data_IF_098984366179
#
_entry.id   IF_098984366179
#
_cell.length_a   1.000
_cell.length_b   1.000
_cell.length_c   1.000
_cell.angle_alpha   90.00
_cell.angle_beta   90.00
_cell.angle_gamma   90.00
#
_symmetry.space_group_name_H-M   'P 1'
#
loop_
_entity.id
_entity.type
_entity.pdbx_description
1 polymer ?
#
# COMPACT_ATOMS: atom_id res chain seq x y z
N UNK A 1 13.71 -17.38 -0.90
CA UNK A 1 13.20 -16.10 0.02
C UNK A 1 12.47 -15.04 -1.18
N UNK A 2 11.59 -15.07 -1.94
CA UNK A 2 10.84 -13.95 -2.47
C UNK A 2 10.00 -13.41 -1.40
N UNK A 3 9.82 -12.11 -0.87
CA UNK A 3 8.94 -11.55 -0.59
C UNK A 3 7.46 -11.11 -1.57
N UNK A 4 6.60 -11.73 -1.28
CA UNK A 4 5.44 -11.16 -2.31
C UNK A 4 4.86 -9.80 -2.01
N UNK A 5 4.88 -9.26 -3.24
CA UNK A 5 4.33 -7.86 -3.89
C UNK A 5 2.44 -8.58 -3.53
N UNK A 6 1.71 -7.66 -3.39
CA UNK A 6 0.26 -7.96 -3.38
C UNK A 6 -0.06 -6.79 -4.26
N UNK A 7 -0.81 -7.58 -5.43
CA UNK A 7 -1.43 -7.09 -6.55
C UNK A 7 -3.25 -6.88 -6.02
N UNK A 8 -3.49 -6.21 -5.76
CA UNK A 8 -4.79 -5.88 -5.76
C UNK A 8 -5.42 -4.92 -7.02
N UNK A 9 -6.71 -5.42 -7.66
CA UNK A 9 -7.21 -5.17 -8.78
C UNK A 9 -8.81 -5.68 -7.88
N UNK A 10 -9.52 -5.54 -6.87
CA UNK A 10 -11.17 -5.27 -7.02
C UNK A 10 -11.85 -4.13 -6.43
N UNK A 11 -12.38 -3.11 -7.60
CA UNK A 11 -13.22 -2.66 -7.42
C UNK A 11 -14.51 -3.00 -6.83
N UNK A 12 -14.17 -3.15 -5.23
CA UNK A 12 -15.78 -3.30 -4.63
C UNK A 12 -16.50 -1.97 -4.44
N UNK A 13 -17.70 -1.51 -5.01
CA UNK A 13 -18.38 -0.22 -4.56
C UNK A 13 -18.27 -0.19 -2.83
N UNK A 14 -17.00 0.59 -2.05
CA UNK A 14 -17.11 0.96 -0.81
C UNK A 14 -18.27 1.16 -0.48
N UNK A 15 -18.86 0.55 0.70
CA UNK A 15 -19.99 0.90 1.24
C UNK A 15 -19.54 2.49 2.26
N UNK A 16 -19.21 3.20 2.37
CA UNK A 16 -18.94 4.42 3.13
C UNK A 16 -20.09 5.94 2.22
N UNK A 17 -20.12 5.67 1.27
CA UNK A 17 -21.34 6.48 0.96
C UNK A 17 -22.80 6.76 1.83
N UNK A 18 -22.84 5.40 2.53
CA UNK A 18 -24.27 5.18 3.22
C UNK A 18 -23.85 5.39 4.88
N UNK A 19 -22.74 5.62 5.50
CA UNK A 19 -22.88 6.48 6.67
C UNK A 19 -22.94 7.58 6.88
N UNK A 20 -23.56 8.84 5.43
CA UNK A 20 -23.47 9.99 6.22
C UNK A 20 -24.73 10.19 5.04
N UNK A 21 -25.80 9.29 4.95
CA UNK A 21 -27.34 8.81 4.28
C UNK A 21 -28.20 8.73 5.46
N UNK A 22 -27.73 8.33 6.62
CA UNK A 22 -28.89 8.08 7.61
C UNK A 22 -28.72 8.82 8.81
N UNK A 23 -27.76 10.08 8.95
CA UNK A 23 -27.42 11.19 9.51
C UNK A 23 -28.58 12.53 9.60
N UNK A 24 -29.95 11.99 8.71
CA UNK A 24 -30.53 13.36 8.07
C UNK A 24 -31.61 12.71 8.13
N UNK A 25 -32.91 11.98 9.74
CA UNK A 25 -33.95 11.84 9.66
C UNK A 25 -34.12 11.48 11.25
N UNK A 26 -35.02 12.69 11.87
CA UNK A 26 -35.74 12.51 13.34
C UNK A 26 -35.17 12.00 14.34
N UNK A 27 -34.78 12.84 15.29
CA UNK A 27 -34.96 12.96 16.65
C UNK A 27 -35.04 15.05 16.76
N UNK A 28 -36.32 15.67 17.11
CA UNK A 28 -37.16 15.73 16.81
C UNK A 28 -37.81 15.43 18.19
N UNK A 29 -37.80 15.88 19.39
CA UNK A 29 -38.44 16.24 20.56
C UNK A 29 -38.02 17.01 21.44
N UNK A 30 -38.52 18.20 21.45
CA UNK A 30 -38.27 19.53 22.14
C UNK A 30 -38.92 18.71 23.64
N UNK A 31 -38.02 19.05 24.33
CA UNK A 31 -38.19 19.51 25.96
C UNK A 31 -38.61 20.67 26.51
N UNK A 32 -40.19 20.41 26.63
CA UNK A 32 -40.83 22.33 27.15
C UNK A 32 -39.63 23.40 27.88
N UNK A 33 -39.92 24.38 27.29
CA UNK A 33 -40.00 25.51 28.09
C UNK A 33 -41.34 25.82 27.76
N UNK A 34 -41.11 25.84 29.33
CA UNK A 34 -42.31 26.51 30.28
C UNK A 34 -42.44 28.10 29.96
N UNK A 35 -43.15 28.19 29.01
CA UNK A 35 -43.88 29.37 28.95
C UNK A 35 -43.25 30.86 29.20
N UNK A 36 -42.68 31.27 28.29
CA UNK A 36 -42.42 32.80 28.56
C UNK A 36 -43.00 33.39 27.33
N UNK A 37 -43.88 33.73 26.92
CA UNK A 37 -44.91 34.87 26.05
C UNK A 37 -44.19 36.32 25.94
N UNK A 38 -42.84 36.28 24.84
CA UNK A 38 -42.72 37.68 24.84
C UNK A 38 -43.21 38.30 23.60
N UNK A 39 -44.01 38.57 24.05
CA UNK A 39 -44.79 39.12 22.51
C UNK A 39 -44.51 40.70 22.33
N UNK A 40 -43.88 41.07 21.48
CA UNK A 40 -43.42 42.58 20.81
C UNK A 40 -44.79 43.07 20.15
N UNK A 41 -45.15 44.37 20.52
CA UNK A 41 -46.27 44.98 19.57
C UNK A 41 -46.25 45.45 18.73
N UNK A 42 -46.75 45.05 17.61
CA UNK A 42 -47.01 45.56 16.16
C UNK A 42 -48.33 45.14 15.88
N UNK A 43 -49.60 45.86 15.51
CA UNK A 43 -50.32 46.14 14.51
C UNK A 43 -51.84 45.18 14.42
N UNK A 44 -52.87 45.36 14.47
CA UNK A 44 -53.88 44.35 13.95
C UNK A 44 -54.85 44.23 15.12
N UNK A 45 -55.71 45.10 14.86
CA UNK A 45 -57.39 44.69 15.16
C UNK A 45 -57.69 44.26 16.34
N UNK A 46 -58.43 44.42 17.21
CA UNK A 46 -59.06 43.78 18.59
C UNK A 46 -59.90 45.28 18.12
N UNK A 47 -60.91 45.02 17.51
CA UNK A 47 -62.64 45.34 18.30
C UNK A 47 -63.16 44.75 18.69
N UNK A 48 -63.02 44.79 19.95
CA UNK A 48 -64.09 44.54 21.34
C UNK A 48 -64.09 45.39 22.12
N UNK A 49 -65.08 46.81 21.75
CA UNK A 49 -64.94 47.71 23.06
C UNK A 49 -65.59 46.89 24.53
N UNK A 50 -64.24 47.64 25.07
CA UNK A 50 -64.24 48.57 26.50
C UNK A 50 -63.13 49.38 26.64
N UNK A 51 -63.83 50.93 26.64
CA UNK A 51 -63.05 52.03 27.24
C UNK A 51 -63.35 52.17 28.15
N UNK A 52 -61.95 51.61 29.33
CA UNK A 52 -62.26 51.76 30.98
C UNK A 52 -62.03 53.55 30.65
N UNK A 53 -62.98 54.19 30.54
CA UNK A 53 -63.17 55.27 31.07
C UNK A 53 -62.26 55.91 31.92
N UNK A 54 -60.87 56.32 32.35
CA UNK A 54 -60.62 56.97 33.51
C UNK A 54 -61.90 58.00 34.13
N UNK A 55 -62.55 57.53 35.66
CA UNK A 55 -62.92 58.66 35.74
C UNK A 55 -62.49 59.55 36.53
N UNK A 56 -63.12 60.68 35.62
CA UNK A 56 -62.71 61.79 35.69
C UNK A 56 -63.32 62.41 37.18
N UNK A 57 -61.88 63.22 38.34
CA UNK A 57 -62.08 63.06 39.36
C UNK A 57 -63.54 63.77 39.93
N UNK A 58 -64.01 62.70 40.53
CA UNK A 58 -65.61 63.00 40.60
C UNK A 58 -65.82 64.00 42.03
N UNK A 59 -66.33 65.33 42.23
CA UNK A 59 -66.65 66.65 42.73
C UNK A 59 -67.08 65.81 44.62
N UNK A 60 -66.25 66.13 45.55
CA UNK A 60 -66.78 65.78 46.55
C UNK A 60 -67.95 65.89 46.93
N UNK A 61 -68.85 64.59 46.45
CA UNK A 61 -69.98 64.27 47.29
C UNK A 61 -69.82 63.97 48.57
N UNK A 62 -69.76 64.58 49.74
CA UNK A 62 -69.91 64.46 51.54
C UNK A 62 -71.52 63.32 51.47
N UNK A 63 -71.91 62.24 51.22
CA UNK A 63 -73.06 61.73 51.37
C UNK A 63 -72.79 61.33 52.44
N UNK A 64 -73.06 60.96 53.79
CA UNK A 64 -72.96 60.49 55.14
C UNK A 64 -72.69 58.88 55.15
N UNK A 65 -71.66 58.64 55.30
CA UNK A 65 -71.11 57.18 54.77
C UNK A 65 -71.19 56.47 56.30
N UNK A 66 -72.17 55.39 56.16
CA UNK A 66 -71.99 54.65 57.29
C UNK A 66 -71.09 54.14 57.75
N UNK A 67 -70.53 54.25 58.93
CA UNK A 67 -69.20 54.15 59.95
C UNK A 67 -68.86 52.46 59.46
N UNK A 68 -69.79 51.72 59.41
CA UNK A 68 -69.25 50.07 58.60
C UNK A 68 -68.87 50.32 57.33
N UNK A 69 -69.45 51.09 56.61
CA UNK A 69 -68.85 51.22 55.06
C UNK A 69 -67.17 51.94 55.03
N UNK A 70 -66.90 52.45 55.77
CA UNK A 70 -65.66 53.27 55.98
C UNK A 70 -64.37 51.86 56.38
N UNK A 71 -64.79 50.95 57.35
CA UNK A 71 -64.12 49.99 58.23
C UNK A 71 -63.99 48.96 56.96
N UNK A 72 -64.93 48.57 56.17
CA UNK A 72 -64.77 47.59 55.18
C UNK A 72 -63.94 48.16 54.05
N UNK A 73 -63.77 49.10 54.02
CA UNK A 73 -62.71 49.87 52.50
C UNK A 73 -61.69 50.14 53.27
N UNK A 74 -61.42 50.28 54.56
CA UNK A 74 -60.56 50.44 54.95
C UNK A 74 -59.61 49.19 55.27
N UNK A 75 -60.37 47.78 55.76
CA UNK A 75 -60.26 46.39 55.42
C UNK A 75 -59.86 46.03 54.23
N UNK A 76 -60.36 46.32 53.39
CA UNK A 76 -60.58 46.07 52.10
C UNK A 76 -58.91 46.62 51.53
N UNK A 77 -58.79 48.24 51.79
CA UNK A 77 -57.05 48.34 51.26
C UNK A 77 -55.97 48.13 52.22
N UNK A 78 -55.86 47.21 53.11
CA UNK A 78 -55.18 47.12 54.29
C UNK A 78 -54.90 45.74 53.77
N UNK A 79 -55.83 44.38 52.84
CA UNK A 79 -55.44 43.42 52.36
C UNK A 79 -55.23 43.87 51.20
N UNK A 80 -55.07 44.78 50.27
CA UNK A 80 -54.75 45.14 49.47
C UNK A 80 -53.24 44.98 49.78
N UNK A 81 -52.92 46.53 50.39
CA UNK A 81 -51.39 46.43 50.60
C UNK A 81 -50.81 45.17 51.24
N UNK A 82 -51.52 44.47 52.15
CA UNK A 82 -50.66 43.33 52.59
C UNK A 82 -50.37 42.30 51.33
N UNK A 83 -51.25 42.28 50.53
CA UNK A 83 -50.59 41.63 48.90
C UNK A 83 -49.75 42.04 48.21
N UNK A 84 -49.70 43.55 48.12
CA UNK A 84 -48.66 44.51 47.22
C UNK A 84 -47.40 44.26 47.57
N UNK A 85 -47.19 44.26 49.48
CA UNK A 85 -45.71 43.76 50.39
C UNK A 85 -45.66 42.45 49.87
N UNK A 86 -46.71 41.79 50.06
CA UNK A 86 -45.99 40.22 49.81
C UNK A 86 -45.49 39.82 48.16
N UNK A 87 -46.17 40.64 46.89
CA UNK A 87 -45.75 40.45 45.56
C UNK A 87 -44.29 41.55 45.51
N UNK A 88 -44.55 42.59 46.07
CA UNK A 88 -43.09 42.98 46.01
C UNK A 88 -41.86 42.28 46.42
N UNK A 89 -41.70 41.44 47.79
CA UNK A 89 -41.19 40.82 48.52
C UNK A 89 -40.74 39.50 47.95
N UNK A 90 -41.38 38.94 47.07
CA UNK A 90 -41.85 37.64 46.06
C UNK A 90 -40.75 38.30 44.99
N UNK A 91 -41.16 39.43 44.44
CA UNK A 91 -40.11 40.03 43.21
C UNK A 91 -38.84 40.06 43.68
N UNK A 92 -38.55 40.39 44.67
CA UNK A 92 -37.31 40.89 45.42
C UNK A 92 -36.74 39.77 45.39
N UNK A 93 -37.05 38.26 45.92
CA UNK A 93 -36.48 36.82 46.36
C UNK A 93 -36.05 36.51 45.36
N UNK A 94 -37.38 36.67 43.90
CA UNK A 94 -37.06 36.28 42.33
C UNK A 94 -35.76 36.82 41.73
N UNK A 95 -35.69 38.31 41.90
CA UNK A 95 -34.22 39.40 41.29
C UNK A 95 -33.45 38.49 41.94
N UNK A 96 -33.72 38.46 43.11
CA UNK A 96 -31.91 37.61 43.73
C UNK A 96 -31.56 36.75 43.78
N UNK A 97 -32.43 35.51 43.29
CA UNK A 97 -31.68 34.34 43.05
C UNK A 97 -31.79 34.55 41.28
N UNK A 98 -32.25 35.32 40.56
CA UNK A 98 -31.82 35.40 39.10
C UNK A 98 -30.74 35.59 39.09
N UNK A 99 -30.05 36.72 39.56
CA UNK A 99 -28.95 37.62 40.06
C UNK A 99 -27.84 36.57 40.01
N UNK A 100 -27.37 35.72 41.15
CA UNK A 100 -27.14 34.63 41.46
C UNK A 100 -26.89 33.64 40.89
N UNK A 101 -27.93 33.19 39.82
CA UNK A 101 -28.11 31.71 38.88
C UNK A 101 -27.15 32.48 37.03
N UNK A 102 -26.93 34.14 37.36
CA UNK A 102 -26.64 34.45 36.14
C UNK A 102 -25.16 34.95 36.42
N UNK A 103 -25.05 34.95 37.78
CA UNK A 103 -22.72 35.05 38.28
C UNK A 103 -22.88 33.34 38.30
N UNK A 104 -23.12 32.24 38.16
CA UNK A 104 -22.75 31.05 38.10
C UNK A 104 -22.55 30.84 36.81
N UNK A 105 -23.79 31.19 36.26
CA UNK A 105 -23.32 30.87 34.63
C UNK A 105 -22.57 31.79 33.74
N UNK A 106 -22.30 33.05 34.41
CA UNK A 106 -20.81 33.55 34.04
C UNK A 106 -19.82 32.85 34.15
N UNK A 107 -19.15 32.65 35.42
CA UNK A 107 -18.19 32.07 36.01
C UNK A 107 -17.90 30.43 35.24
N UNK A 108 -19.12 29.91 35.37
CA UNK A 108 -19.22 28.71 34.25
C UNK A 108 -18.57 28.95 32.84
N UNK A 109 -19.03 29.74 32.19
CA UNK A 109 -19.19 30.20 30.72
C UNK A 109 -17.28 30.81 30.79
N UNK A 110 -16.75 31.46 31.74
CA UNK A 110 -15.06 31.85 31.77
C UNK A 110 -14.43 30.77 32.02
N UNK A 111 -14.70 29.73 32.60
CA UNK A 111 -14.57 28.65 32.99
C UNK A 111 -14.07 27.78 31.55
N UNK A 112 -15.22 27.66 31.07
CA UNK A 112 -15.05 27.00 29.91
C UNK A 112 -14.59 27.73 29.13
N UNK A 113 -14.68 28.79 28.58
CA UNK A 113 -13.50 29.56 28.10
C UNK A 113 -12.48 28.98 28.24
N UNK A 114 -11.94 29.24 29.11
CA UNK A 114 -10.53 29.22 29.49
C UNK A 114 -9.74 27.42 29.22
N UNK A 115 -11.14 26.84 29.43
CA UNK A 115 -10.51 25.06 28.77
C UNK A 115 -10.20 24.81 27.36
N UNK A 116 -11.43 25.72 26.99
CA UNK A 116 -11.28 25.70 25.01
C UNK A 116 -9.69 26.59 24.93
N UNK A 117 -9.38 27.66 25.33
CA UNK A 117 -8.54 27.98 25.07
C UNK A 117 -7.30 27.28 25.36
N UNK A 118 -7.02 26.46 26.35
CA UNK A 118 -5.95 25.53 26.84
C UNK A 118 -5.75 24.52 25.56
N UNK A 119 -7.43 24.12 25.71
CA UNK A 119 -6.95 22.93 24.55
C UNK A 119 -6.51 23.15 23.26
N UNK A 120 -7.03 24.65 22.66
CA UNK A 120 -6.54 25.03 21.41
C UNK A 120 -4.83 25.58 21.41
N UNK A 121 -4.09 25.63 22.47
CA UNK A 121 -3.37 25.93 22.79
C UNK A 121 -2.21 24.63 22.35
N UNK A 122 -2.98 23.27 22.89
CA UNK A 122 -2.57 22.39 22.92
C UNK A 122 -2.28 21.29 21.51
N UNK A 123 -3.42 22.13 20.88
CA UNK A 123 -4.01 21.53 19.35
C UNK A 123 -2.74 21.85 18.68
N UNK A 124 -2.45 23.27 18.40
CA UNK A 124 -1.52 24.41 18.27
C UNK A 124 -0.22 23.30 18.72
N UNK A 125 0.24 22.98 19.44
CA UNK A 125 0.98 22.25 19.82
C UNK A 125 1.57 21.00 19.13
N UNK A 126 0.16 20.24 19.00
CA UNK A 126 0.26 18.86 18.30
C UNK A 126 0.56 19.24 16.93
N UNK A 127 -0.24 20.13 16.37
CA UNK A 127 -0.34 20.07 14.59
C UNK A 127 1.35 20.81 14.84
N UNK A 128 2.17 21.19 15.37
CA UNK A 128 3.45 21.77 15.07
C UNK A 128 4.24 20.54 15.05
N UNK A 129 4.43 19.86 16.14
CA UNK A 129 5.03 18.30 15.87
C UNK A 129 5.00 17.07 14.92
N UNK A 130 3.12 17.23 14.24
CA UNK A 130 3.27 16.47 13.75
C UNK A 130 3.46 16.90 12.24
N UNK A 131 3.59 18.34 11.79
CA UNK A 131 4.58 18.65 10.73
C UNK A 131 5.70 18.18 11.02
N UNK A 132 6.10 19.01 11.58
CA UNK A 132 7.69 18.23 12.28
C UNK A 132 7.90 17.10 11.89
N UNK A 133 7.24 15.58 12.25
CA UNK A 133 7.45 14.30 12.32
C UNK A 133 7.15 14.07 10.77
N UNK A 134 6.17 14.94 10.03
CA UNK A 134 5.92 14.73 8.55
C UNK A 134 7.00 14.61 7.56
N UNK A 135 7.58 16.17 7.82
CA UNK A 135 8.80 16.43 7.33
C UNK A 135 10.12 15.28 7.74
N UNK A 136 10.25 15.03 8.82
CA UNK A 136 11.56 13.88 9.19
C UNK A 136 10.87 13.00 8.32
N UNK A 137 9.73 12.44 8.13
CA UNK A 137 9.25 11.00 7.47
C UNK A 137 9.68 10.89 6.07
N UNK A 138 9.55 12.68 5.33
CA UNK A 138 9.50 12.64 4.14
C UNK A 138 11.14 12.67 3.39
N UNK A 139 11.67 13.41 4.71
CA UNK A 139 13.64 13.26 4.73
C UNK A 139 13.94 11.72 4.49
N UNK A 140 13.28 11.15 5.72
CA UNK A 140 13.52 9.71 5.80
C UNK A 140 13.58 8.64 4.49
N UNK A 141 12.30 8.87 3.94
CA UNK A 141 11.51 8.31 2.66
C UNK A 141 12.15 8.66 1.29
N UNK A 142 12.57 9.89 1.27
CA UNK A 142 13.79 10.12 0.24
C UNK A 142 15.14 9.75 0.50
N UNK A 143 15.70 9.21 1.32
CA UNK A 143 16.99 9.02 2.00
C UNK A 143 17.44 7.20 1.61
N UNK A 144 15.90 6.47 1.83
CA UNK A 144 15.51 4.93 1.32
C UNK A 144 15.47 4.76 -0.15
N UNK A 145 14.48 6.16 -0.92
CA UNK A 145 14.37 5.84 -2.33
C UNK A 145 16.04 5.98 -2.77
N UNK A 146 16.61 6.73 -2.49
CA UNK A 146 18.00 6.85 -3.41
C UNK A 146 19.04 5.89 -2.81
N UNK A 147 18.97 4.96 -1.52
CA UNK A 147 19.12 3.68 -1.14
C UNK A 147 18.98 2.36 -2.00
N UNK A 148 17.94 2.48 -2.26
CA UNK A 148 16.89 1.53 -3.48
C UNK A 148 17.83 1.74 -4.48
N UNK A 149 18.13 2.95 -5.23
CA UNK A 149 18.71 3.30 -6.28
C UNK A 149 19.96 2.62 -6.47
N UNK A 150 20.69 2.94 -4.97
CA UNK A 150 22.40 2.53 -5.13
C UNK A 150 21.78 1.15 -5.25
N UNK A 151 20.84 0.29 -4.26
CA UNK A 151 21.55 -1.29 -4.40
C UNK A 151 20.92 -1.79 -6.19
N UNK A 152 20.16 -1.09 -6.64
CA UNK A 152 19.39 -1.61 -7.84
C UNK A 152 20.72 -1.13 -9.11
N UNK A 153 21.26 -0.03 -8.55
CA UNK A 153 23.11 0.18 -9.37
C UNK A 153 24.04 -1.22 -9.03
N UNK A 154 23.96 -1.31 -7.87
CA UNK A 154 24.79 -2.38 -7.28
C UNK A 154 24.76 -3.51 -7.64
N UNK A 155 23.37 -4.04 -7.90
CA UNK A 155 22.88 -5.48 -8.48
C UNK A 155 23.06 -5.61 -10.15
N UNK A 156 23.29 -4.59 -10.48
CA UNK A 156 23.39 -4.61 -12.22
C UNK A 156 24.91 -4.32 -12.40
N UNK A 157 25.75 -3.51 -11.55
CA UNK A 157 27.22 -4.00 -11.40
C UNK A 157 27.35 -5.38 -11.30
N UNK A 158 27.01 -6.04 -10.49
CA UNK A 158 27.30 -7.53 -9.84
C UNK A 158 26.69 -8.07 -10.97
N UNK A 159 25.98 -7.92 -11.91
CA UNK A 159 25.37 -9.11 -12.63
C UNK A 159 26.18 -9.00 -14.29
N UNK A 160 26.83 -7.47 -14.43
CA UNK A 160 27.87 -7.22 -15.28
C UNK A 160 29.52 -8.01 -14.87
N UNK A 161 29.82 -7.86 -13.62
CA UNK A 161 30.40 -8.22 -13.88
C UNK A 161 31.09 -9.91 -13.75
N UNK A 162 29.50 -10.46 -12.88
CA UNK A 162 29.24 -11.98 -13.23
C UNK A 162 29.82 -12.48 -14.85
N UNK A 163 28.71 -11.52 -16.05
CA UNK A 163 28.82 -11.64 -17.05
C UNK A 163 30.42 -11.69 -17.50
N UNK A 164 30.90 -10.68 -17.18
CA UNK A 164 32.52 -10.61 -17.51
C UNK A 164 33.25 -12.18 -17.16
N UNK A 165 33.08 -12.19 -15.73
CA UNK A 165 34.07 -13.80 -14.89
C UNK A 165 33.54 -14.87 -16.44
N UNK A 166 32.17 -15.22 -16.39
CA UNK A 166 31.69 -16.07 -17.52
C UNK A 166 32.70 -15.96 -18.82
N UNK A 167 32.91 -14.65 -19.56
CA UNK A 167 33.46 -14.54 -20.55
C UNK A 167 34.88 -15.02 -20.39
N UNK A 168 35.49 -14.55 -19.24
CA UNK A 168 37.06 -14.45 -19.06
C UNK A 168 37.48 -16.20 -19.02
N UNK A 169 36.44 -17.04 -18.01
CA UNK A 169 36.59 -18.07 -17.78
C UNK A 169 36.26 -19.18 -19.31
N UNK A 170 35.28 -18.78 -19.94
CA UNK A 170 35.41 -19.20 -21.59
C UNK A 170 36.46 -19.13 -22.65
N UNK A 171 36.94 -17.73 -22.24
CA UNK A 171 38.49 -17.36 -23.27
C UNK A 171 39.57 -18.58 -22.44
N UNK A 172 39.64 -18.40 -21.18
CA UNK A 172 40.81 -18.79 -20.59
C UNK A 172 40.74 -20.67 -20.80
N UNK A 173 39.23 -21.57 -21.08
CA UNK A 173 39.58 -22.94 -21.45
C UNK A 173 39.37 -22.94 -22.74
N UNK A 174 39.32 -22.07 -23.63
CA UNK A 174 39.38 -21.90 -25.15
C UNK A 174 41.11 -21.91 -25.66
N UNK A 175 41.96 -21.03 -24.85
CA UNK A 175 43.24 -20.49 -24.17
C UNK A 175 44.06 -21.71 -24.37
N UNK A 176 43.10 -22.83 -23.01
CA UNK A 176 43.63 -23.99 -22.94
C UNK A 176 43.65 -25.00 -23.52
N UNK A 177 42.66 -25.41 -24.30
CA UNK A 177 42.46 -26.18 -25.76
C UNK A 177 43.37 -25.94 -27.13
N UNK A 178 43.64 -24.42 -27.07
CA UNK A 178 44.76 -24.19 -28.61
C UNK A 178 46.30 -24.69 -27.55
N UNK A 179 46.83 -24.46 -26.06
CA UNK A 179 48.03 -24.94 -25.89
C UNK A 179 48.00 -26.23 -26.14
N UNK A 180 46.79 -27.15 -25.58
CA UNK A 180 46.61 -28.61 -25.45
C UNK A 180 46.91 -29.19 -27.05
N UNK A 181 46.41 -28.41 -28.10
CA UNK A 181 46.45 -28.60 -29.43
C UNK A 181 47.98 -27.94 -30.19
N UNK A 182 48.47 -26.80 -29.44
CA UNK A 182 50.24 -26.92 -29.92
C UNK A 182 51.02 -27.96 -29.40
N UNK A 183 50.50 -28.53 -28.55
CA UNK A 183 51.74 -29.77 -27.43
C UNK A 183 51.32 -31.14 -28.37
N UNK A 184 50.32 -30.49 -28.95
CA UNK A 184 50.19 -32.54 -29.28
C UNK A 184 50.69 -32.06 -31.19
N UNK A 185 50.72 -30.74 -31.91
CA UNK A 185 51.10 -30.77 -32.78
C UNK A 185 52.80 -30.74 -32.70
N UNK A 186 53.31 -30.43 -31.86
CA UNK A 186 54.76 -30.18 -31.49
C UNK A 186 55.24 -31.96 -30.82
N UNK A 187 54.51 -32.79 -30.62
CA UNK A 187 54.80 -34.23 -30.53
C UNK A 187 54.25 -34.90 -31.59
N UNK A 188 53.64 -34.57 -32.59
CA UNK A 188 53.02 -35.52 -33.82
C UNK A 188 54.71 -35.00 -35.08
N UNK A 189 55.00 -33.53 -35.19
CA UNK A 189 56.18 -32.91 -35.80
C UNK A 189 57.16 -33.93 -34.99
N UNK A 190 57.39 -34.02 -34.18
CA UNK A 190 58.90 -34.50 -33.45
C UNK A 190 58.64 -35.89 -33.80
N UNK A 191 57.73 -36.96 -33.70
CA UNK A 191 57.89 -38.20 -34.18
C UNK A 191 58.14 -38.25 -36.07
N UNK A 192 57.87 -37.72 -36.61
CA UNK A 192 57.84 -37.36 -37.98
C UNK A 192 58.94 -36.78 -38.33
N UNK A 193 59.67 -35.91 -37.72
CA UNK A 193 60.90 -35.69 -37.24
C UNK A 193 62.04 -36.56 -37.39
N UNK A 194 61.49 -37.67 -36.11
CA UNK A 194 62.11 -38.75 -36.15
C UNK A 194 62.01 -40.23 -36.56
N UNK A 195 61.54 -40.26 -37.42
CA UNK A 195 60.88 -41.03 -38.54
C UNK A 195 61.21 -40.66 -39.82
N UNK A 196 62.10 -39.48 -39.96
CA UNK A 196 62.73 -39.91 -41.21
C UNK A 196 63.37 -41.28 -42.25
N UNK A 197 63.14 -41.48 -43.06
CA UNK A 197 63.78 -42.62 -43.61
C UNK A 197 63.24 -44.21 -43.30
N UNK A 198 61.73 -44.14 -43.64
CA UNK A 198 61.00 -45.43 -43.93
C UNK A 198 59.89 -45.71 -45.00
N UNK A 199 59.46 -46.40 -46.12
CA UNK A 199 58.44 -46.28 -46.99
C UNK A 199 57.58 -47.20 -46.40
N UNK A 200 58.04 -48.32 -45.56
CA UNK A 200 56.96 -49.10 -45.02
C UNK A 200 56.03 -48.78 -43.90
N UNK A 201 56.61 -47.85 -43.28
CA UNK A 201 56.02 -47.10 -42.15
C UNK A 201 55.37 -45.85 -42.33
N UNK A 202 55.21 -45.35 -43.75
CA UNK A 202 54.13 -44.33 -43.99
C UNK A 202 52.82 -45.03 -44.58
N UNK A 203 52.29 -45.95 -45.09
CA UNK A 203 50.51 -47.10 -44.68
C UNK A 203 50.70 -46.98 -43.54
N UNK A 204 51.52 -47.39 -42.61
CA UNK A 204 51.11 -47.68 -41.45
C UNK A 204 50.44 -46.20 -40.98
N UNK A 205 51.55 -45.33 -40.84
CA UNK A 205 51.26 -43.80 -40.34
C UNK A 205 50.28 -43.45 -41.21
N UNK A 206 49.58 -43.32 -42.12
CA UNK A 206 48.57 -43.04 -43.15
C UNK A 206 47.59 -43.48 -42.53
N UNK A 207 47.42 -44.67 -41.99
CA UNK A 207 46.33 -45.70 -41.21
C UNK A 207 46.31 -45.35 -39.55
N UNK A 208 47.30 -44.85 -39.44
CA UNK A 208 47.25 -44.25 -37.73
C UNK A 208 46.91 -43.33 -37.87
N UNK A 209 47.40 -42.40 -39.07
CA UNK A 209 46.74 -40.70 -39.29
C UNK A 209 45.02 -41.10 -39.57
N UNK A 210 44.09 -41.70 -40.30
CA UNK A 210 43.19 -41.87 -40.31
C UNK A 210 42.53 -42.48 -39.17
N UNK A 211 42.98 -43.15 -38.37
CA UNK A 211 42.54 -43.49 -37.04
C UNK A 211 42.79 -42.17 -36.30
N UNK A 212 43.39 -41.89 -35.76
CA UNK A 212 43.40 -40.53 -35.47
C UNK A 212 42.52 -39.40 -35.66
N UNK A 213 42.05 -39.05 -37.54
CA UNK A 213 41.17 -38.78 -37.75
C UNK A 213 39.60 -38.91 -37.03
N UNK A 214 39.18 -40.27 -37.09
CA UNK A 214 38.61 -41.45 -36.82
C UNK A 214 38.35 -40.62 -35.31
N UNK A 215 39.08 -40.91 -34.74
CA UNK A 215 39.23 -40.53 -33.36
C UNK A 215 38.65 -39.00 -32.94
N UNK A 216 39.05 -38.54 -33.66
CA UNK A 216 39.32 -36.95 -33.38
C UNK A 216 37.65 -36.43 -33.60
N UNK A 217 37.09 -36.99 -34.88
CA UNK A 217 35.89 -36.79 -35.27
C UNK A 217 35.11 -37.11 -34.15
N UNK A 218 35.24 -38.48 -33.69
CA UNK A 218 34.28 -39.56 -32.39
C UNK A 218 34.22 -38.47 -31.12
N UNK A 219 35.52 -37.90 -31.06
CA UNK A 219 35.57 -36.65 -29.76
C UNK A 219 34.93 -35.69 -30.04
N UNK A 220 34.40 -35.01 -31.28
CA UNK A 220 34.36 -34.06 -31.86
C UNK A 220 32.51 -34.57 -31.67
N UNK A 221 31.67 -35.71 -31.70
CA UNK A 221 30.57 -35.68 -31.53
C UNK A 221 30.37 -35.91 -30.60
N UNK A 222 31.28 -36.70 -29.27
CA UNK A 222 30.99 -37.18 -28.09
C UNK A 222 30.75 -35.55 -27.39
N UNK A 223 31.48 -34.46 -27.51
CA UNK A 223 31.43 -33.19 -27.37
C UNK A 223 29.99 -32.79 -27.44
N UNK A 224 29.61 -32.50 -28.69
CA UNK A 224 28.07 -32.59 -28.84
C UNK A 224 27.05 -32.78 -28.59
N UNK A 225 27.36 -34.15 -28.26
CA UNK A 225 25.95 -34.98 -27.49
C UNK A 225 26.43 -34.80 -26.20
N UNK A 226 27.61 -34.25 -25.12
CA UNK A 226 27.40 -33.80 -24.27
C UNK A 226 27.01 -32.72 -23.98
N UNK A 227 27.68 -31.46 -24.66
CA UNK A 227 26.75 -30.24 -24.64
C UNK A 227 25.05 -30.41 -24.80
N UNK A 228 25.13 -30.68 -25.76
CA UNK A 228 22.75 -30.92 -26.14
C UNK A 228 22.46 -31.92 -24.86
N UNK A 229 23.14 -32.66 -24.35
CA UNK A 229 22.98 -33.48 -23.06
C UNK A 229 22.40 -32.68 -21.67
N UNK A 230 23.55 -31.87 -21.98
CA UNK A 230 23.77 -30.33 -20.86
C UNK A 230 22.25 -29.90 -20.90
N UNK A 231 22.52 -29.44 -22.04
CA UNK A 231 21.13 -28.57 -22.25
C UNK A 231 19.69 -29.11 -21.91
N UNK A 232 20.11 -30.52 -22.22
CA UNK A 232 18.47 -31.22 -21.75
C UNK A 232 18.24 -31.50 -20.44
N UNK A 233 19.48 -32.07 -19.47
CA UNK A 233 19.81 -32.01 -18.02
C UNK A 233 19.26 -30.39 -17.72
N UNK A 234 19.88 -29.49 -18.39
CA UNK A 234 19.32 -28.17 -17.56
C UNK A 234 17.45 -27.93 -17.47
N UNK A 235 17.27 -28.19 -19.03
CA UNK A 235 16.28 -27.87 -19.14
C UNK A 235 15.14 -28.71 -18.19
N UNK A 236 15.85 -30.10 -17.67
CA UNK A 236 14.65 -31.27 -16.73
C UNK A 236 14.89 -30.64 -15.68
N UNK A 237 15.77 -29.92 -14.89
CA UNK A 237 16.47 -29.49 -13.61
C UNK A 237 15.32 -28.29 -13.47
N UNK A 238 15.48 -27.15 -14.70
CA UNK A 238 14.72 -26.15 -14.21
C UNK A 238 13.25 -26.49 -14.19
N UNK A 239 12.00 -28.01 -14.92
CA UNK A 239 11.33 -28.32 -14.80
C UNK A 239 10.55 -29.09 -13.64
N UNK A 240 11.88 -29.24 -12.31
CA UNK A 240 11.94 -29.93 -11.59
C UNK A 240 11.86 -28.78 -10.75
N UNK A 241 12.46 -27.82 -10.52
CA UNK A 241 12.57 -26.77 -9.59
C UNK A 241 11.16 -25.79 -10.15
N UNK A 242 10.05 -26.20 -10.82
CA UNK A 242 9.12 -25.17 -11.28
C UNK A 242 7.95 -26.14 -10.68
N UNK A 243 8.31 -27.52 -10.18
CA UNK A 243 6.94 -28.41 -9.74
C UNK A 243 6.71 -28.17 -8.55
N UNK A 244 7.44 -27.07 -7.62
CA UNK A 244 7.49 -27.11 -5.69
C UNK A 244 6.87 -26.07 -5.31
N UNK A 245 6.60 -24.92 -6.81
CA UNK A 245 5.48 -23.91 -6.24
C UNK A 245 3.96 -24.04 -6.35
N UNK A 246 2.86 -24.18 -5.87
CA UNK A 246 1.94 -24.22 -5.86
C UNK A 246 0.69 -23.46 -6.39
N UNK A 247 1.70 -22.32 -6.59
CA UNK A 247 1.37 -20.90 -6.85
C UNK A 247 2.88 -20.21 -8.25
N UNK A 248 1.78 -19.86 -9.43
CA UNK A 248 2.23 -18.79 -10.83
C UNK A 248 1.92 -19.65 -11.75
N UNK A 249 0.87 -19.42 -12.47
CA UNK A 249 1.18 -19.09 -14.04
C UNK A 249 1.11 -20.41 -14.77
N UNK A 250 -0.11 -20.47 -15.49
CA UNK A 250 -0.22 -21.67 -16.98
C UNK A 250 0.34 -21.17 -18.02
N UNK A 251 0.78 -19.60 -18.00
CA UNK A 251 2.05 -19.86 -19.02
C UNK A 251 3.88 -20.15 -19.01
N UNK A 252 3.84 -20.17 -17.79
CA UNK A 252 5.33 -20.34 -17.62
C UNK A 252 5.64 -21.70 -17.99
N UNK A 253 4.34 -22.84 -17.52
CA UNK A 253 4.73 -23.91 -17.49
C UNK A 253 4.70 -24.59 -18.94
N UNK A 254 3.90 -24.02 -19.76
CA UNK A 254 3.84 -23.58 -21.26
C UNK A 254 5.38 -23.39 -22.18
N UNK A 255 6.38 -22.48 -21.46
CA UNK A 255 7.47 -21.93 -22.12
C UNK A 255 8.45 -22.75 -21.44
N UNK A 256 8.41 -23.48 -20.25
CA UNK A 256 9.34 -24.29 -19.70
C UNK A 256 9.22 -26.06 -20.69
N UNK A 257 7.65 -26.39 -20.73
CA UNK A 257 7.48 -27.32 -21.25
C UNK A 257 8.41 -27.44 -22.69
N UNK A 258 8.00 -26.14 -24.06
CA UNK A 258 8.70 -25.78 -24.99
C UNK A 258 9.75 -25.88 -24.90
N UNK A 259 10.63 -25.54 -24.37
CA UNK A 259 11.98 -25.36 -23.90
C UNK A 259 12.44 -26.81 -23.68
N UNK A 260 12.14 -27.68 -23.16
CA UNK A 260 12.14 -29.07 -22.66
C UNK A 260 12.02 -29.66 -24.39
N UNK A 261 10.85 -29.66 -25.05
CA UNK A 261 10.77 -30.34 -26.19
C UNK A 261 11.53 -29.73 -27.31
N UNK A 262 11.98 -28.34 -27.35
CA UNK A 262 13.21 -28.22 -27.89
C UNK A 262 14.48 -28.72 -28.37
N UNK A 263 15.28 -29.17 -26.47
CA UNK A 263 16.10 -29.52 -26.05
C UNK A 263 16.26 -30.47 -26.82
N UNK A 264 15.36 -31.74 -26.58
CA UNK A 264 15.38 -32.88 -26.86
C UNK A 264 14.88 -33.25 -28.71
N UNK A 265 14.81 -32.15 -29.21
CA UNK A 265 14.70 -32.19 -30.58
C UNK A 265 16.15 -32.25 -31.18
N UNK A 266 16.74 -31.05 -30.55
CA UNK A 266 18.10 -31.05 -30.57
C UNK A 266 18.92 -31.82 -29.96
N UNK A 267 18.55 -32.62 -29.46
CA UNK A 267 19.49 -33.83 -28.95
C UNK A 267 19.41 -35.11 -29.72
N UNK A 268 17.68 -35.32 -30.24
CA UNK A 268 17.87 -36.69 -31.10
C UNK A 268 18.38 -36.00 -32.47
N UNK A 269 18.34 -35.44 -32.59
CA UNK A 269 18.52 -34.83 -34.03
C UNK A 269 20.16 -34.82 -34.42
N UNK A 270 20.64 -35.42 -33.77
CA UNK A 270 22.40 -35.33 -33.63
C UNK A 270 22.58 -37.30 -33.49
N UNK A 271 21.54 -37.42 -32.67
CA UNK A 271 21.45 -39.22 -32.80
C UNK A 271 21.26 -39.78 -34.09
N UNK A 272 19.90 -39.29 -34.61
CA UNK A 272 19.33 -39.75 -35.91
C UNK A 272 20.01 -38.89 -37.44
N UNK A 273 21.23 -38.22 -36.74
CA UNK A 273 21.73 -37.66 -38.04
C UNK A 273 22.59 -38.34 -39.10
N UNK A 274 22.21 -38.82 -40.50
CA UNK A 274 22.66 -39.90 -41.16
C UNK A 274 23.80 -39.82 -41.22
N UNK A 275 24.68 -38.42 -41.36
CA UNK A 275 26.04 -38.56 -41.69
C UNK A 275 26.64 -39.28 -40.64
N UNK A 276 26.34 -39.18 -39.34
CA UNK A 276 26.81 -40.35 -37.90
C UNK A 276 26.68 -41.45 -37.99
N UNK A 277 25.56 -41.95 -38.78
CA UNK A 277 24.90 -43.62 -39.02
C UNK A 277 26.23 -43.88 -40.27
N UNK A 278 26.51 -42.91 -41.09
CA UNK A 278 27.92 -43.02 -42.30
C UNK A 278 28.88 -43.21 -41.61
N UNK A 279 29.70 -42.45 -40.78
CA UNK A 279 30.58 -42.36 -39.78
C UNK A 279 30.61 -43.37 -38.93
N UNK A 280 29.79 -44.13 -38.59
CA UNK A 280 29.79 -45.26 -37.46
C UNK A 280 30.06 -46.13 -38.21
N UNK A 281 28.87 -46.44 -39.29
CA UNK A 281 30.00 -47.51 -40.47
C UNK A 281 31.09 -47.88 -40.96
N UNK A 282 31.89 -46.65 -41.50
CA UNK A 282 33.00 -46.36 -41.89
C UNK A 282 33.95 -46.73 -40.40
N UNK A 283 33.57 -46.41 -39.51
CA UNK A 283 35.13 -46.23 -38.22
C UNK A 283 34.19 -48.52 -37.83
N UNK A 284 33.25 -48.72 -37.99
CA UNK A 284 33.01 -50.23 -37.73
C UNK A 284 33.67 -50.99 -39.33
N UNK A 285 34.11 -50.15 -40.17
CA UNK A 285 34.81 -51.32 -41.55
C UNK A 285 36.34 -50.95 -41.29
N UNK A 286 36.58 -49.77 -40.58
CA UNK A 286 38.05 -49.41 -40.01
C UNK A 286 38.49 -50.44 -38.97
N UNK A 287 37.41 -51.02 -38.19
CA UNK A 287 37.55 -51.39 -36.81
C UNK A 287 37.53 -53.23 -37.19
N UNK A 288 36.84 -53.36 -38.45
CA UNK A 288 36.84 -54.97 -38.82
C UNK A 288 38.18 -55.56 -39.55
N UNK A 289 38.52 -54.67 -40.24
CA UNK A 289 40.07 -54.71 -41.15
C UNK A 289 40.79 -55.03 -40.27
#
# INVERSE_FOLDING_TARGET
MAVAMPSFSVTTPNPKSRLLESLIRHVSAPVSPLTLESRRPSEGNFGANHQHTLPSPKSLRTTSRSKHDLLGELSWAQSLAARLRRDRDNWRTLTLKQEQDLKAAHQDLEDQARSISGMEQEMAKLRFRHEEDTIAGGQLYSRFHVLISKHDKLVDQFNDTMRTVARLKKSDRTKGKVQQRNLRLKATLQRYTSQGTSAATQAAADTESTLREALALANERIEELETKGEVMLDALERRNDSCGSDDEGELERGDIEAGLLGAEVVFRSVLEDESFKEQKEIWLDLLND
#
